data_IF_322010703540
#
_entry.id   IF_322010703540
#
_cell.length_a   1.000
_cell.length_b   1.000
_cell.length_c   1.000
_cell.angle_alpha   90.00
_cell.angle_beta   90.00
_cell.angle_gamma   90.00
#
_symmetry.space_group_name_H-M   'P 1'
#
loop_
_entity.id
_entity.type
_entity.pdbx_description
1 polymer ?
#
# COMPACT_ATOMS: atom_id res chain seq x y z
N UNK A 1 -36.94 38.60 9.06
CA UNK A 1 -35.84 39.79 9.05
C UNK A 1 -34.90 39.47 10.00
N UNK A 2 -34.01 38.71 10.41
CA UNK A 2 -33.09 38.33 8.88
C UNK A 2 -32.75 36.68 9.04
N UNK A 3 -32.90 35.95 7.69
CA UNK A 3 -31.96 34.50 7.58
C UNK A 3 -30.13 35.37 7.80
N UNK A 4 -29.57 34.27 8.57
CA UNK A 4 -28.40 34.14 7.62
C UNK A 4 -27.61 32.72 8.08
N UNK A 5 -28.23 32.17 6.66
CA UNK A 5 -27.65 30.25 6.85
C UNK A 5 -25.86 30.76 6.43
N UNK A 6 -25.21 30.80 7.46
CA UNK A 6 -23.38 30.43 6.90
C UNK A 6 -23.53 29.02 6.77
N UNK A 7 -23.58 28.41 5.28
CA UNK A 7 -22.92 27.44 5.08
C UNK A 7 -20.92 27.04 5.25
N UNK A 8 -20.96 26.33 5.60
CA UNK A 8 -19.18 25.64 6.53
C UNK A 8 -19.14 25.35 5.22
N UNK A 9 -18.22 25.87 4.10
CA UNK A 9 -17.14 25.25 2.92
C UNK A 9 -16.45 24.48 3.76
N UNK A 10 -16.13 23.32 3.66
CA UNK A 10 -15.48 22.18 3.93
C UNK A 10 -13.63 22.48 3.02
N UNK A 11 -12.97 23.22 3.33
CA UNK A 11 -11.68 23.01 2.11
C UNK A 11 -10.91 22.19 2.23
N UNK A 12 -11.03 21.33 0.18
CA UNK A 12 -10.48 20.63 0.13
C UNK A 12 -9.06 20.20 0.53
N UNK A 13 -9.46 19.30 1.17
CA UNK A 13 -7.38 18.46 1.81
C UNK A 13 -7.08 18.49 0.88
N UNK A 14 -5.34 19.01 0.93
CA UNK A 14 -4.37 19.00 -0.17
C UNK A 14 -4.26 17.40 -0.25
N UNK A 15 -5.15 16.87 -1.62
CA UNK A 15 -4.80 15.62 -1.71
C UNK A 15 -3.94 15.26 -2.85
N UNK A 16 -2.91 16.41 -3.28
CA UNK A 16 -1.88 16.23 -4.20
C UNK A 16 -0.67 15.33 -3.86
N UNK A 17 -0.48 15.13 -2.57
CA UNK A 17 0.36 14.90 -1.80
C UNK A 17 0.42 13.08 -1.35
N UNK A 18 -0.46 13.10 -1.47
CA UNK A 18 -1.13 11.43 -1.52
C UNK A 18 -0.82 10.55 -2.25
N UNK A 19 -1.60 10.79 -3.71
CA UNK A 19 -0.96 10.26 -4.57
C UNK A 19 0.31 9.74 -5.44
N UNK A 20 1.07 10.76 -4.67
CA UNK A 20 2.36 9.67 -5.08
C UNK A 20 3.38 8.72 -4.16
N UNK A 21 2.47 8.11 -3.13
CA UNK A 21 2.53 7.01 -2.37
C UNK A 21 2.58 5.61 -3.09
N UNK A 22 0.94 5.33 -3.44
CA UNK A 22 0.74 4.32 -3.71
C UNK A 22 0.22 4.06 -5.21
N UNK A 23 0.80 4.57 -6.05
CA UNK A 23 0.99 4.53 -7.45
C UNK A 23 2.06 3.55 -7.73
N UNK A 24 1.89 2.05 -8.14
CA UNK A 24 2.65 1.97 -9.25
C UNK A 24 2.73 2.80 -9.98
N UNK A 25 4.03 3.05 -10.12
CA UNK A 25 4.77 4.92 -10.85
C UNK A 25 4.00 4.40 -12.06
N UNK A 26 3.24 4.56 -12.47
CA UNK A 26 2.72 5.11 -13.96
C UNK A 26 1.96 6.51 -13.84
N UNK A 27 2.47 7.79 -13.31
CA UNK A 27 1.84 8.61 -13.70
C UNK A 27 2.08 8.55 -15.32
N UNK A 28 0.69 8.54 -15.82
CA UNK A 28 0.21 8.73 -17.35
C UNK A 28 0.59 10.19 -17.64
N UNK A 29 0.13 11.22 -16.91
CA UNK A 29 0.97 12.33 -17.10
C UNK A 29 2.02 12.81 -18.10
N UNK A 30 3.00 11.59 -18.21
CA UNK A 30 3.89 11.48 -19.31
C UNK A 30 3.90 10.80 -20.61
N UNK A 31 2.66 10.30 -20.45
CA UNK A 31 2.43 9.47 -21.78
C UNK A 31 1.83 10.12 -22.78
N UNK A 32 0.83 11.60 -22.21
CA UNK A 32 0.71 12.70 -23.52
C UNK A 32 1.26 13.48 -23.91
N UNK A 33 2.70 13.36 -23.50
CA UNK A 33 3.82 14.54 -24.08
C UNK A 33 4.56 13.44 -24.87
N UNK A 34 4.46 11.98 -25.23
CA UNK A 34 4.93 11.72 -26.42
C UNK A 34 4.78 11.43 -27.49
N UNK A 35 5.36 12.63 -28.56
CA UNK A 35 4.88 13.10 -30.35
C UNK A 35 5.09 11.66 -30.42
N UNK A 36 3.75 11.29 -31.30
CA UNK A 36 3.25 10.27 -31.82
C UNK A 36 4.12 10.33 -33.28
N UNK A 37 4.89 9.51 -33.02
CA UNK A 37 6.31 8.95 -33.94
C UNK A 37 5.59 8.13 -34.64
N UNK A 38 5.45 8.64 -36.32
CA UNK A 38 4.72 7.66 -37.21
C UNK A 38 5.88 6.77 -37.40
N UNK A 39 5.54 5.62 -37.34
CA UNK A 39 6.33 4.41 -38.04
C UNK A 39 5.96 4.20 -39.30
N UNK A 40 6.90 4.52 -40.46
CA UNK A 40 6.37 4.28 -41.46
C UNK A 40 7.27 2.46 -41.47
N UNK A 41 6.10 1.56 -41.74
CA UNK A 41 6.96 0.37 -42.37
C UNK A 41 6.44 0.45 -43.79
N UNK A 42 7.13 0.30 -44.52
CA UNK A 42 7.05 -0.34 -45.80
C UNK A 42 6.96 -1.66 -45.75
N UNK A 43 6.52 -2.59 -46.20
CA UNK A 43 6.54 -3.39 -47.53
C UNK A 43 4.88 -4.15 -47.58
N UNK A 44 4.96 -4.74 -49.27
CA UNK A 44 3.51 -4.88 -50.17
C UNK A 44 3.71 -6.29 -49.98
N UNK A 45 2.52 -6.85 -50.34
CA UNK A 45 2.18 -8.07 -50.76
C UNK A 45 1.12 -9.05 -49.51
N UNK A 46 0.03 -8.33 -49.68
CA UNK A 46 -1.50 -9.24 -50.00
C UNK A 46 -2.53 -8.43 -49.76
N UNK A 47 -3.53 -8.31 -50.93
CA UNK A 47 -4.28 -7.20 -50.41
C UNK A 47 -5.62 -7.51 -50.24
N UNK A 48 -5.68 -7.57 -48.87
CA UNK A 48 -7.08 -7.47 -48.05
C UNK A 48 -6.22 -6.38 -47.49
N UNK A 49 -7.62 -4.89 -47.73
CA UNK A 49 -7.95 -4.02 -47.10
C UNK A 49 -7.95 -4.58 -45.36
N UNK A 50 -6.60 -4.53 -44.63
CA UNK A 50 -6.72 -4.50 -43.49
C UNK A 50 -7.38 -3.27 -42.73
N UNK A 51 -8.77 -3.02 -42.48
CA UNK A 51 -9.62 -2.03 -42.35
C UNK A 51 -9.06 -2.27 -40.61
N UNK A 52 -8.76 -1.46 -40.25
CA UNK A 52 -8.44 -1.79 -38.48
C UNK A 52 -9.61 -1.82 -37.63
N UNK A 53 -10.35 -2.89 -37.53
CA UNK A 53 -11.84 -2.44 -36.10
C UNK A 53 -11.46 -1.27 -35.58
N UNK A 54 -12.11 -0.26 -35.77
CA UNK A 54 -12.19 0.89 -34.99
C UNK A 54 -12.62 0.47 -33.35
N UNK A 55 -11.39 -0.20 -33.07
CA UNK A 55 -11.35 -0.03 -31.21
C UNK A 55 -11.95 1.24 -30.58
N UNK A 56 -12.96 1.23 -30.59
CA UNK A 56 -13.82 2.41 -29.76
C UNK A 56 -12.75 1.80 -28.66
N UNK A 57 -12.46 2.83 -27.43
CA UNK A 57 -12.03 2.57 -26.12
C UNK A 57 -13.11 2.55 -25.76
N UNK A 58 -13.53 1.90 -24.67
CA UNK A 58 -15.11 1.94 -24.00
C UNK A 58 -15.49 1.07 -24.27
N UNK A 59 -15.64 0.07 -25.61
CA UNK A 59 -16.74 -1.26 -26.37
C UNK A 59 -17.39 -1.64 -25.23
N UNK A 60 -16.67 -1.93 -23.94
CA UNK A 60 -17.46 -2.54 -22.93
C UNK A 60 -18.25 -2.38 -21.64
N UNK A 61 -17.76 -0.66 -21.81
CA UNK A 61 -19.13 0.19 -21.07
C UNK A 61 -20.30 0.11 -21.14
N UNK A 62 -21.09 -0.25 -20.23
CA UNK A 62 -22.68 -0.61 -20.87
C UNK A 62 -23.85 -0.04 -19.44
N UNK A 63 -24.72 0.25 -20.01
CA UNK A 63 -25.70 0.52 -18.98
C UNK A 63 -26.90 -0.71 -18.34
N UNK A 64 -26.47 -2.06 -19.19
CA UNK A 64 -27.05 -3.02 -18.56
C UNK A 64 -26.94 -3.40 -16.65
N UNK A 65 -27.82 -3.73 -16.21
CA UNK A 65 -27.60 -3.85 -15.00
C UNK A 65 -26.50 -5.11 -14.69
N UNK A 66 -25.53 -5.14 -14.03
CA UNK A 66 -24.79 -5.94 -13.34
C UNK A 66 -25.41 -7.60 -13.29
N UNK A 67 -26.05 -8.09 -12.61
CA UNK A 67 -26.57 -8.95 -12.13
C UNK A 67 -27.32 -9.99 -13.53
N UNK A 68 -27.77 -9.17 -14.76
CA UNK A 68 -28.18 -9.53 -15.78
C UNK A 68 -26.53 -9.26 -16.60
N UNK A 69 -26.22 -8.50 -16.68
CA UNK A 69 -24.71 -8.44 -17.66
C UNK A 69 -24.03 -9.84 -16.66
N UNK A 70 -23.74 -10.65 -16.29
CA UNK A 70 -23.19 -11.55 -15.43
C UNK A 70 -24.00 -13.04 -15.99
N UNK A 71 -24.83 -12.62 -16.05
CA UNK A 71 -25.45 -14.04 -17.25
C UNK A 71 -25.54 -14.25 -18.08
N UNK A 72 -25.18 -13.27 -18.99
CA UNK A 72 -24.82 -13.03 -20.48
C UNK A 72 -23.38 -14.11 -20.65
N UNK A 73 -23.06 -14.60 -21.95
CA UNK A 73 -21.62 -14.68 -21.74
C UNK A 73 -20.58 -14.23 -21.88
N UNK A 74 -20.63 -13.37 -22.09
CA UNK A 74 -19.36 -12.08 -22.54
C UNK A 74 -19.45 -11.25 -21.66
N UNK A 75 -20.35 -11.36 -20.82
CA UNK A 75 -20.74 -9.85 -20.14
C UNK A 75 -19.67 -10.10 -18.49
N UNK A 76 -19.01 -11.18 -18.09
CA UNK A 76 -18.22 -11.13 -17.11
C UNK A 76 -16.94 -10.93 -17.56
N UNK A 77 -16.39 -10.98 -18.74
CA UNK A 77 -15.45 -10.24 -18.95
C UNK A 77 -15.68 -8.45 -19.71
N UNK A 78 -16.34 -8.11 -19.99
CA UNK A 78 -16.97 -6.92 -20.26
C UNK A 78 -16.89 -6.19 -18.72
N UNK A 79 -17.72 -7.06 -17.77
CA UNK A 79 -17.42 -6.22 -16.89
C UNK A 79 -16.33 -5.86 -16.17
N UNK A 80 -15.67 -6.47 -16.17
CA UNK A 80 -14.22 -6.60 -15.35
C UNK A 80 -13.55 -5.45 -16.30
N UNK A 81 -13.44 -5.62 -17.57
CA UNK A 81 -12.31 -4.58 -18.26
C UNK A 81 -13.42 -3.18 -18.38
N UNK A 82 -14.37 -3.14 -17.92
CA UNK A 82 -15.03 -1.76 -17.40
C UNK A 82 -14.68 -1.04 -16.05
N UNK A 83 -14.52 -2.31 -15.17
CA UNK A 83 -14.06 -1.96 -13.70
C UNK A 83 -12.54 -1.23 -13.61
N UNK A 84 -11.85 -2.38 -14.85
CA UNK A 84 -10.18 -1.83 -14.63
C UNK A 84 -10.16 -0.81 -15.29
N UNK A 85 -10.55 -0.28 -16.62
CA UNK A 85 -10.42 1.11 -17.38
C UNK A 85 -10.86 2.25 -16.25
N UNK A 86 -12.27 2.40 -15.29
CA UNK A 86 -12.50 3.00 -14.41
C UNK A 86 -11.61 3.06 -13.57
N UNK A 87 -11.19 2.04 -12.82
CA UNK A 87 -9.94 2.04 -12.03
C UNK A 87 -8.66 2.89 -12.49
N UNK A 88 -8.41 2.70 -13.73
CA UNK A 88 -6.69 3.16 -14.76
C UNK A 88 -7.40 4.92 -14.55
N UNK A 89 -8.78 4.92 -14.74
CA UNK A 89 -9.14 6.12 -15.18
C UNK A 89 -9.29 7.34 -13.81
N UNK A 90 -9.19 6.50 -12.82
CA UNK A 90 -9.17 7.10 -11.15
C UNK A 90 -10.65 7.69 -11.30
N UNK A 91 -12.02 6.89 -11.72
CA UNK A 91 -13.36 7.03 -11.42
C UNK A 91 -13.74 5.77 -10.48
N UNK A 92 -13.21 6.27 -9.30
CA UNK A 92 -12.79 5.14 -8.42
C UNK A 92 -14.41 5.09 -7.65
N UNK A 93 -15.42 6.07 -7.72
CA UNK A 93 -16.81 5.53 -7.32
C UNK A 93 -17.79 4.10 -7.80
N UNK A 94 -17.09 4.53 -9.24
CA UNK A 94 -17.83 3.64 -10.09
C UNK A 94 -17.09 2.35 -10.42
N UNK A 95 -15.86 2.71 -10.17
CA UNK A 95 -14.97 1.29 -9.94
C UNK A 95 -15.35 0.26 -8.58
N UNK A 96 -15.25 0.98 -7.43
CA UNK A 96 -15.66 0.51 -6.31
C UNK A 96 -16.86 -0.15 -6.86
N UNK A 97 -18.72 0.66 -6.86
CA UNK A 97 -19.81 -0.06 -7.16
C UNK A 97 -19.72 -1.26 -8.21
N UNK A 98 -19.24 -0.77 -8.95
CA UNK A 98 -19.47 -1.96 -9.92
C UNK A 98 -18.61 -3.65 -9.56
N UNK A 99 -17.61 -3.03 -8.71
CA UNK A 99 -16.84 -4.15 -8.43
C UNK A 99 -17.62 -5.25 -7.02
N UNK A 100 -17.98 -4.05 -6.27
CA UNK A 100 -19.12 -4.77 -5.13
C UNK A 100 -20.36 -5.69 -5.86
N UNK A 101 -20.64 -4.98 -6.11
CA UNK A 101 -22.22 -5.60 -7.32
C UNK A 101 -21.55 -6.89 -7.63
N UNK A 102 -20.41 -6.95 -8.49
CA UNK A 102 -20.05 -8.61 -8.74
C UNK A 102 -19.56 -9.25 -7.59
N UNK A 103 -18.82 -8.45 -6.26
CA UNK A 103 -18.58 -9.48 -5.60
C UNK A 103 -19.88 -10.10 -4.88
N UNK A 104 -20.86 -9.49 -4.28
CA UNK A 104 -22.39 -9.19 -4.17
C UNK A 104 -22.99 -10.68 -5.09
N UNK A 105 -23.02 -10.43 -6.44
CA UNK A 105 -23.68 -11.46 -7.43
C UNK A 105 -23.02 -12.81 -7.24
N UNK A 106 -22.01 -12.90 -6.71
CA UNK A 106 -20.47 -13.69 -6.75
C UNK A 106 -21.28 -14.45 -5.20
N UNK A 107 -21.29 -13.89 -4.10
CA UNK A 107 -21.65 -14.22 -2.92
C UNK A 107 -23.18 -14.44 -2.38
N UNK A 108 -24.06 -14.21 -3.48
CA UNK A 108 -25.34 -14.62 -3.75
C UNK A 108 -25.62 -15.85 -4.24
N UNK A 109 -25.05 -16.00 -4.99
CA UNK A 109 -25.20 -17.26 -6.37
C UNK A 109 -24.30 -18.53 -6.02
N UNK A 110 -23.41 -17.91 -5.20
CA UNK A 110 -22.07 -19.54 -4.73
C UNK A 110 -22.69 -19.66 -3.26
N UNK A 111 -23.66 -18.77 -2.45
CA UNK A 111 -23.51 -18.89 -1.24
C UNK A 111 -24.55 -20.10 -0.71
N UNK A 112 -24.28 -21.37 -0.20
CA UNK A 112 -24.70 -22.27 -0.05
C UNK A 112 -26.72 -22.31 -0.08
N UNK A 113 -27.24 -23.22 -0.49
CA UNK A 113 -28.52 -23.22 -0.51
C UNK A 113 -28.47 -24.28 0.34
N UNK A 114 -28.95 -23.72 1.48
CA UNK A 114 -29.49 -24.83 2.84
C UNK A 114 -31.31 -24.58 2.05
N UNK A 115 -31.36 -26.05 1.50
CA UNK A 115 -33.03 -26.09 1.39
C UNK A 115 -33.85 -24.93 1.33
N UNK A 116 -34.42 -25.46 -0.56
CA UNK A 116 -35.58 -24.95 -0.68
C UNK A 116 -36.24 -23.46 -1.47
N UNK A 117 -35.43 -22.97 -2.12
CA UNK A 117 -36.22 -21.60 -2.67
C UNK A 117 -35.06 -21.39 -3.92
N UNK A 118 -35.70 -21.58 -4.98
CA UNK A 118 -35.06 -21.54 -6.35
C UNK A 118 -33.95 -21.39 -6.68
N UNK A 119 -33.52 -22.00 -7.58
CA UNK A 119 -32.19 -22.32 -7.67
C UNK A 119 -31.62 -20.82 -8.72
N UNK A 120 -31.55 -20.14 -7.84
CA UNK A 120 -30.71 -18.67 -8.37
C UNK A 120 -29.00 -19.25 -9.21
N UNK A 121 -29.46 -19.49 -10.28
CA UNK A 121 -28.20 -20.46 -10.80
C UNK A 121 -27.14 -19.44 -11.52
N UNK A 122 -26.12 -19.59 -11.21
CA UNK A 122 -25.00 -18.56 -11.98
C UNK A 122 -24.38 -19.80 -13.01
N UNK A 123 -24.62 -19.30 -14.54
CA UNK A 123 -24.47 -19.93 -15.57
C UNK A 123 -23.47 -19.72 -15.99
N UNK A 124 -22.26 -18.87 -15.45
CA UNK A 124 -21.01 -18.70 -15.99
C UNK A 124 -20.04 -19.16 -15.19
N UNK A 125 -20.51 -19.85 -13.94
CA UNK A 125 -19.75 -20.65 -13.29
C UNK A 125 -18.79 -19.71 -12.35
N UNK A 126 -18.97 -18.15 -11.98
CA UNK A 126 -17.88 -17.35 -11.68
C UNK A 126 -17.82 -17.73 -10.51
N UNK A 127 -16.55 -17.88 -9.67
CA UNK A 127 -16.02 -17.96 -8.42
C UNK A 127 -14.93 -16.93 -7.93
N UNK A 128 -14.13 -16.76 -8.73
CA UNK A 128 -12.91 -15.57 -8.44
C UNK A 128 -13.71 -14.50 -8.14
N UNK A 129 -13.58 -13.90 -7.00
CA UNK A 129 -13.48 -12.77 -6.38
C UNK A 129 -12.41 -11.83 -6.89
N UNK A 130 -11.32 -12.19 -6.57
CA UNK A 130 -9.96 -11.54 -6.03
C UNK A 130 -9.34 -10.92 -6.59
N UNK A 131 -9.30 -10.60 -7.71
CA UNK A 131 -9.27 -9.46 -8.97
C UNK A 131 -10.34 -7.87 -8.29
N UNK A 132 -11.43 -8.41 -7.90
CA UNK A 132 -12.19 -7.27 -7.63
C UNK A 132 -12.39 -7.05 -6.50
N UNK A 133 -11.96 -7.64 -5.45
CA UNK A 133 -11.85 -7.34 -3.81
C UNK A 133 -10.25 -6.65 -3.74
N UNK A 134 -8.97 -6.95 -4.59
CA UNK A 134 -8.37 -5.97 -4.55
C UNK A 134 -8.56 -4.55 -5.22
N UNK A 135 -9.22 -4.54 -6.41
CA UNK A 135 -9.33 -3.30 -6.78
C UNK A 135 -10.91 -2.44 -6.57
N UNK A 136 -11.71 -3.13 -5.17
CA UNK A 136 -12.49 -2.46 -4.43
C UNK A 136 -11.80 -2.04 -3.25
N UNK A 137 -10.95 -2.91 -2.71
CA UNK A 137 -10.18 -2.66 -1.61
C UNK A 137 -9.19 -1.11 -1.60
N UNK A 138 -8.62 -0.74 -2.96
CA UNK A 138 -7.73 -0.10 -3.38
C UNK A 138 -8.24 1.14 -4.00
N UNK A 139 -10.10 1.18 -4.42
CA UNK A 139 -10.88 2.25 -4.78
C UNK A 139 -11.53 2.60 -3.14
N UNK A 140 -11.77 1.78 -2.28
CA UNK A 140 -12.25 2.42 -1.15
C UNK A 140 -11.51 3.03 -0.62
N UNK A 141 -9.88 2.81 -0.23
CA UNK A 141 -8.63 3.51 0.30
C UNK A 141 -9.16 4.77 -0.44
N UNK A 142 -8.61 4.95 -1.54
CA UNK A 142 -8.90 6.14 -2.50
C UNK A 142 -9.84 7.26 -2.35
N UNK A 143 -11.07 6.80 -1.59
CA UNK A 143 -11.98 6.97 -1.26
C UNK A 143 -12.62 7.38 0.09
N UNK A 144 -11.48 7.31 1.01
CA UNK A 144 -11.43 7.24 2.45
C UNK A 144 -12.44 6.27 3.09
N UNK A 145 -12.65 5.81 2.58
CA UNK A 145 -13.79 4.69 3.12
C UNK A 145 -12.46 3.29 3.70
N UNK A 146 -11.61 3.40 4.29
CA UNK A 146 -10.90 2.49 5.10
C UNK A 146 -11.72 1.14 5.76
N UNK A 147 -12.37 1.13 6.11
CA UNK A 147 -13.48 0.11 7.01
C UNK A 147 -13.91 -0.87 6.16
N UNK A 148 -14.29 -0.25 4.60
CA UNK A 148 -14.54 -1.26 4.11
C UNK A 148 -13.40 -1.81 2.80
N UNK A 149 -12.31 -0.47 2.74
CA UNK A 149 -11.00 -1.24 2.19
C UNK A 149 -10.22 -2.73 3.14
N UNK A 150 -10.61 -2.80 4.37
CA UNK A 150 -10.47 -3.60 5.46
C UNK A 150 -11.22 -4.97 5.33
N UNK A 151 -12.67 -4.34 5.48
CA UNK A 151 -13.74 -5.49 4.57
C UNK A 151 -13.05 -6.50 3.44
N UNK A 152 -12.23 -5.44 1.85
CA UNK A 152 -12.29 -6.78 1.01
C UNK A 152 -11.04 -7.05 1.33
N UNK A 153 -10.01 -6.90 2.34
CA UNK A 153 -8.88 -7.43 1.88
C UNK A 153 -8.55 -8.70 3.27
N UNK A 154 -9.91 -8.66 4.40
CA UNK A 154 -10.05 -9.50 4.65
C UNK A 154 -10.96 -10.92 4.22
N UNK A 155 -11.55 -10.42 3.42
CA UNK A 155 -11.95 -11.60 1.99
C UNK A 155 -11.22 -12.16 0.71
N UNK A 156 -10.09 -11.42 0.63
CA UNK A 156 -9.58 -11.56 -0.33
C UNK A 156 -8.35 -12.78 -0.12
N UNK A 157 -8.57 -13.88 -0.45
CA UNK A 157 -8.18 -15.32 0.55
C UNK A 157 -7.11 -15.47 -1.04
N UNK A 158 -5.84 -14.93 -0.82
CA UNK A 158 -4.65 -15.39 -2.26
C UNK A 158 -3.17 -14.98 -1.01
N UNK A 159 -2.18 -15.81 -1.44
CA UNK A 159 -0.82 -15.62 -0.38
C UNK A 159 0.37 -15.03 -1.89
N UNK A 160 -0.37 -14.01 -3.19
CA UNK A 160 0.49 -13.83 -3.76
C UNK A 160 1.29 -12.38 -3.24
N UNK A 161 2.16 -11.77 -3.58
CA UNK A 161 3.23 -11.34 -2.69
C UNK A 161 2.11 -9.61 -2.96
N UNK A 162 1.38 -9.67 -4.38
CA UNK A 162 0.87 -8.06 -4.46
C UNK A 162 -0.22 -7.84 -3.55
N UNK A 163 -0.75 -8.67 -3.19
CA UNK A 163 -2.11 -8.90 -1.84
C UNK A 163 -1.29 -9.31 -0.56
N UNK A 164 -0.39 -9.80 -0.24
CA UNK A 164 0.35 -9.28 1.08
C UNK A 164 0.58 -8.12 1.20
N UNK A 165 1.11 -7.60 0.15
CA UNK A 165 2.02 -5.82 0.16
C UNK A 165 0.50 -5.44 0.32
N UNK A 166 -0.58 -5.06 0.39
CA UNK A 166 -2.34 -4.52 -0.55
C UNK A 166 -2.45 -4.50 1.05
N UNK A 167 -2.63 -5.99 1.53
CA UNK A 167 -2.86 -6.51 2.83
C UNK A 167 -2.27 -5.41 4.33
N UNK A 168 -0.57 -5.24 3.79
CA UNK A 168 0.26 -4.38 4.94
C UNK A 168 -0.75 -3.14 4.89
N UNK A 169 -0.66 -2.34 3.77
CA UNK A 169 -1.18 -1.37 2.98
C UNK A 169 -2.34 -0.96 4.06
N UNK A 170 -3.55 -1.73 3.87
CA UNK A 170 -4.83 -1.19 4.00
C UNK A 170 -4.93 -1.79 5.45
N UNK A 171 -4.35 -2.08 6.18
CA UNK A 171 -4.67 -2.74 7.80
C UNK A 171 -3.63 -1.36 8.50
N UNK A 172 -2.60 -0.84 7.71
CA UNK A 172 -2.04 0.13 8.14
C UNK A 172 -2.68 1.31 8.87
N UNK A 173 -3.61 1.31 7.58
CA UNK A 173 -4.54 2.59 7.39
C UNK A 173 -5.56 2.32 8.12
N UNK A 174 -6.29 0.98 8.25
CA UNK A 174 -7.08 0.72 9.13
C UNK A 174 -7.32 1.13 11.02
N UNK A 175 -5.27 1.04 11.08
CA UNK A 175 -5.53 1.10 12.14
C UNK A 175 -4.80 0.06 12.84
N UNK A 176 -4.85 -1.30 11.98
CA UNK A 176 -4.76 -2.26 12.51
C UNK A 176 -2.77 -3.29 11.85
N UNK A 177 -1.94 -2.41 12.83
CA UNK A 177 -0.46 -2.25 12.51
C UNK A 177 0.06 -3.39 13.20
N UNK A 178 -0.11 -4.07 14.19
CA UNK A 178 0.30 -5.77 14.48
C UNK A 178 0.18 -6.56 12.87
N UNK A 179 -1.32 -6.36 12.29
CA UNK A 179 -1.66 -7.35 11.32
C UNK A 179 -0.79 -6.71 9.97
N UNK A 180 -0.33 -5.33 9.87
CA UNK A 180 -0.04 -5.02 9.13
C UNK A 180 1.65 -5.41 8.64
N UNK A 181 2.13 -5.23 9.92
CA UNK A 181 3.62 -5.73 9.99
C UNK A 181 3.84 -6.80 9.68
N UNK A 182 2.60 -7.87 10.19
CA UNK A 182 2.43 -9.42 9.99
C UNK A 182 2.85 -9.96 8.95
N UNK A 183 1.89 -9.05 7.56
CA UNK A 183 1.70 -9.13 6.22
C UNK A 183 2.68 -8.49 5.27
N UNK A 184 3.52 -7.56 5.76
CA UNK A 184 4.75 -7.05 5.46
C UNK A 184 5.94 -7.75 5.76
N UNK A 185 6.11 -8.69 7.04
CA UNK A 185 6.68 -10.00 6.86
C UNK A 185 6.87 -11.11 5.90
N UNK A 186 5.32 -11.58 6.19
CA UNK A 186 5.29 -12.54 4.77
C UNK A 186 5.51 -12.27 3.50
N UNK A 187 5.44 -10.89 2.96
CA UNK A 187 5.83 -10.22 1.85
C UNK A 187 7.24 -10.14 1.70
N UNK A 188 7.80 -9.84 2.50
CA UNK A 188 9.33 -10.03 2.12
C UNK A 188 10.05 -11.15 2.42
N UNK A 189 9.28 -12.14 3.04
CA UNK A 189 9.33 -13.72 2.91
C UNK A 189 9.90 -14.36 2.12
N UNK A 190 8.89 -13.76 0.70
CA UNK A 190 8.85 -14.02 -0.48
C UNK A 190 9.68 -12.90 -1.25
N UNK A 191 10.08 -11.88 -1.30
CA UNK A 191 10.32 -10.76 -1.21
C UNK A 191 11.30 -10.48 -0.71
N UNK A 192 12.38 -10.59 -0.77
CA UNK A 192 13.27 -10.44 0.27
C UNK A 192 14.42 -9.06 -0.44
N UNK A 193 14.47 -7.83 0.60
CA UNK A 193 15.30 -6.83 0.13
C UNK A 193 14.70 -5.82 -0.71
N UNK A 194 13.51 -5.75 -0.10
CA UNK A 194 12.59 -4.94 -0.68
C UNK A 194 12.38 -3.31 0.18
N UNK A 195 13.30 -2.93 0.03
CA UNK A 195 13.56 -1.26 0.77
C UNK A 195 11.66 -0.30 1.14
N UNK A 196 11.07 -0.93 0.34
CA UNK A 196 10.03 0.18 0.06
C UNK A 196 9.28 -0.17 1.36
N UNK A 197 9.40 -1.87 0.96
CA UNK A 197 8.37 -2.59 2.19
C UNK A 197 9.26 -1.93 4.04
N UNK A 198 10.22 -2.25 3.98
CA UNK A 198 11.06 -1.81 5.07
C UNK A 198 10.84 -0.22 5.65
N UNK A 199 10.61 0.70 4.66
CA UNK A 199 10.33 1.96 4.53
C UNK A 199 8.83 2.11 5.29
N UNK A 200 7.46 1.34 4.53
CA UNK A 200 6.33 1.17 5.23
C UNK A 200 6.56 0.47 6.45
N UNK A 201 7.14 -0.33 7.15
CA UNK A 201 7.11 -1.37 8.75
C UNK A 201 7.74 0.39 9.29
N UNK A 202 8.32 0.90 9.07
CA UNK A 202 9.06 2.06 9.75
C UNK A 202 7.69 3.18 10.00
N UNK A 203 6.95 3.37 8.94
CA UNK A 203 5.72 4.13 8.95
C UNK A 203 4.82 3.61 9.58
N UNK A 204 4.35 2.48 9.63
CA UNK A 204 3.46 1.64 10.58
C UNK A 204 3.64 1.75 11.80
N UNK A 205 4.84 1.56 12.40
CA UNK A 205 5.33 1.68 14.02
C UNK A 205 5.08 3.03 13.80
N UNK A 206 6.05 4.13 13.70
CA UNK A 206 5.22 5.91 14.02
C UNK A 206 3.70 5.61 13.85
N UNK A 207 2.88 5.33 12.66
CA UNK A 207 1.33 5.39 13.38
C UNK A 207 1.40 4.72 14.52
N UNK A 208 1.30 3.63 14.78
CA UNK A 208 0.97 2.98 15.80
C UNK A 208 1.58 3.86 16.99
N UNK A 209 2.39 4.36 17.04
CA UNK A 209 2.58 5.21 18.63
C UNK A 209 2.02 6.44 18.36
N UNK A 210 1.47 7.23 17.08
CA UNK A 210 1.02 8.56 16.89
C UNK A 210 -0.57 8.04 17.46
N UNK A 211 -0.85 6.83 17.16
CA UNK A 211 -2.34 6.50 17.58
C UNK A 211 -2.42 6.10 18.91
N UNK A 212 -1.54 5.34 19.37
CA UNK A 212 -1.44 5.31 21.24
C UNK A 212 -1.10 6.50 22.25
N UNK A 213 -0.59 7.57 21.47
CA UNK A 213 -0.23 9.24 21.79
C UNK A 213 -0.97 10.07 21.50
N UNK A 214 -1.99 9.65 21.09
CA UNK A 214 -3.28 10.64 20.56
C UNK A 214 -3.07 11.49 19.83
N UNK A 215 -1.94 11.46 18.62
CA UNK A 215 -0.96 12.32 18.45
C UNK A 215 -1.52 13.01 16.86
N UNK A 216 -1.57 13.94 16.12
CA UNK A 216 -1.68 14.05 14.86
C UNK A 216 -1.34 13.31 13.41
N UNK A 217 -1.97 12.52 13.04
CA UNK A 217 -1.17 11.13 11.84
C UNK A 217 -1.15 12.77 10.44
N UNK A 218 -1.55 13.26 10.27
CA UNK A 218 -1.78 14.15 8.83
C UNK A 218 -0.64 14.44 8.24
N UNK A 219 0.11 14.87 9.22
CA UNK A 219 1.68 15.07 9.31
C UNK A 219 2.67 14.59 9.89
N UNK A 220 3.04 12.88 9.87
CA UNK A 220 3.73 11.99 10.87
C UNK A 220 5.41 12.63 10.60
N UNK A 221 5.94 13.53 9.45
CA UNK A 221 7.19 13.80 9.92
C UNK A 221 7.11 14.87 11.07
N UNK A 222 6.26 15.82 10.46
CA UNK A 222 5.84 17.21 11.33
C UNK A 222 6.02 16.97 12.70
N UNK A 223 4.61 15.93 12.88
CA UNK A 223 4.82 15.40 14.46
C UNK A 223 5.73 14.94 15.21
N UNK A 224 6.73 13.76 14.48
CA UNK A 224 7.71 13.07 14.93
C UNK A 224 8.47 14.19 15.67
N UNK A 225 9.00 15.25 14.32
CA UNK A 225 10.18 16.10 14.77
C UNK A 225 10.01 17.12 15.43
N UNK A 226 8.55 17.42 16.18
CA UNK A 226 8.17 18.32 17.38
C UNK A 226 8.47 17.04 18.49
N UNK A 227 9.03 15.97 18.86
CA UNK A 227 8.41 15.30 19.59
C UNK A 227 10.06 14.57 20.03
N UNK A 228 10.33 14.54 21.49
CA UNK A 228 11.45 13.81 22.31
C UNK A 228 10.51 12.61 22.65
N UNK A 229 10.34 11.23 22.22
CA UNK A 229 9.99 10.28 22.97
C UNK A 229 11.12 8.94 22.79
N UNK A 230 11.58 8.66 23.50
CA UNK A 230 12.21 7.25 23.35
C UNK A 230 11.74 6.36 23.94
N UNK A 231 10.27 5.42 23.09
CA UNK A 231 9.84 4.48 23.31
C UNK A 231 10.26 3.25 22.37
N UNK A 232 10.26 1.85 22.43
CA UNK A 232 10.50 0.70 21.71
C UNK A 232 9.94 0.82 20.63
N UNK A 233 8.58 1.28 20.27
CA UNK A 233 8.08 1.57 18.98
C UNK A 233 8.60 2.29 18.15
N UNK A 234 9.12 3.11 18.60
CA UNK A 234 9.72 4.98 17.75
C UNK A 234 11.28 3.83 17.27
N UNK A 235 11.81 3.13 18.73
CA UNK A 235 13.11 2.52 18.40
C UNK A 235 12.93 1.00 17.32
N UNK A 236 12.04 0.75 16.98
CA UNK A 236 11.74 -0.29 15.98
C UNK A 236 11.65 0.34 14.45
N UNK A 237 10.80 1.62 14.68
CA UNK A 237 10.09 2.53 13.09
C UNK A 237 12.22 2.84 12.89
N UNK A 238 12.95 3.56 13.53
CA UNK A 238 14.47 3.51 13.38
C UNK A 238 15.41 2.49 12.53
N UNK A 239 15.14 1.13 13.31
CA UNK A 239 15.44 0.40 12.74
C UNK A 239 15.04 -0.29 11.33
N UNK A 240 14.24 -0.05 10.94
CA UNK A 240 13.13 -0.31 9.59
C UNK A 240 13.75 0.59 8.87
N UNK A 241 13.61 2.05 9.05
CA UNK A 241 13.95 2.99 8.48
C UNK A 241 15.38 3.17 8.17
N UNK A 242 16.13 3.00 8.82
CA UNK A 242 18.03 2.41 8.86
C UNK A 242 17.95 1.04 7.50
N UNK A 243 17.36 0.31 7.70
CA UNK A 243 17.66 -0.71 7.11
C UNK A 243 17.07 -0.76 5.65
N UNK A 244 15.73 0.28 5.79
CA UNK A 244 15.43 0.45 3.94
C UNK A 244 16.23 1.31 3.69
N UNK A 245 16.93 2.33 4.31
CA UNK A 245 18.52 3.03 3.86
C UNK A 245 19.66 2.69 3.62
N UNK A 246 19.48 1.44 4.07
CA UNK A 246 20.81 0.67 3.86
C UNK A 246 20.50 -0.28 2.35
N UNK A 247 19.23 -0.62 2.38
CA UNK A 247 18.76 -1.84 0.99
C UNK A 247 18.30 -0.67 0.03
N UNK A 248 18.26 0.62 0.26
CA UNK A 248 18.03 1.86 -0.72
C UNK A 248 19.50 1.74 -1.71
N UNK A 249 20.55 1.99 -0.98
CA UNK A 249 21.86 1.86 -1.02
C UNK A 249 22.46 1.34 -1.92
N UNK A 250 22.16 -0.35 -1.53
CA UNK A 250 22.50 -1.50 -2.19
C UNK A 250 22.14 -1.78 -3.56
N UNK A 251 20.62 -1.49 -3.52
CA UNK A 251 20.10 -1.46 -5.18
C UNK A 251 20.67 -0.79 -6.22
N UNK A 252 20.83 -1.58 -7.59
CA UNK A 252 21.46 -0.38 -8.56
C UNK A 252 20.69 0.45 -8.81
N UNK A 253 20.46 1.62 -8.70
CA UNK A 253 19.50 2.62 -9.70
C UNK A 253 20.05 2.58 -10.99
N UNK A 254 19.04 3.18 -12.09
CA UNK A 254 19.46 3.34 -13.22
C UNK A 254 19.37 4.90 -12.95
N UNK A 255 20.58 5.69 -12.30
CA UNK A 255 20.31 7.18 -12.13
C UNK A 255 21.16 7.83 -13.37
N UNK A 256 21.09 7.19 -14.19
CA UNK A 256 21.12 7.96 -15.67
C UNK A 256 20.18 8.76 -15.98
N UNK A 257 19.34 8.26 -15.90
CA UNK A 257 17.71 8.42 -16.29
C UNK A 257 17.52 9.59 -15.28
N UNK A 258 17.04 10.47 -15.27
CA UNK A 258 17.13 11.99 -15.05
C UNK A 258 15.52 11.75 -14.02
N UNK A 259 14.40 11.40 -14.40
CA UNK A 259 13.27 10.51 -13.48
C UNK A 259 13.74 10.12 -12.27
N UNK A 260 14.24 8.57 -13.09
CA UNK A 260 14.70 7.54 -11.85
C UNK A 260 16.05 8.56 -10.74
N UNK A 261 16.37 9.41 -11.38
CA UNK A 261 17.49 10.03 -10.46
C UNK A 261 16.64 10.65 -9.70
N UNK A 262 15.93 11.95 -9.99
CA UNK A 262 15.17 13.18 -9.57
C UNK A 262 14.48 12.31 -8.14
N UNK A 263 13.76 10.87 -8.44
CA UNK A 263 12.92 10.06 -7.42
C UNK A 263 13.93 8.94 -6.14
N UNK A 264 15.19 8.53 -6.54
CA UNK A 264 16.15 8.27 -6.05
C UNK A 264 16.15 9.39 -5.05
N UNK A 265 17.04 10.49 -5.34
CA UNK A 265 17.05 11.75 -4.23
C UNK A 265 16.04 12.18 -3.37
N UNK A 266 14.87 12.58 -4.05
CA UNK A 266 14.11 12.38 -3.11
C UNK A 266 13.84 11.52 -2.22
N UNK A 267 13.47 10.25 -2.32
CA UNK A 267 13.17 9.22 -1.65
C UNK A 267 13.98 9.07 -0.40
N UNK A 268 15.29 8.79 -0.99
CA UNK A 268 16.68 8.92 0.22
C UNK A 268 16.55 9.91 1.10
N UNK A 269 16.37 11.40 0.45
CA UNK A 269 15.89 12.39 1.18
C UNK A 269 15.49 12.14 2.72
N UNK A 270 14.17 11.67 2.25
CA UNK A 270 13.09 11.27 3.17
C UNK A 270 13.13 10.45 4.09
N UNK A 271 14.18 9.15 4.24
CA UNK A 271 14.84 8.58 4.68
C UNK A 271 15.39 8.99 5.63
N UNK A 272 16.66 9.74 5.08
CA UNK A 272 17.60 10.20 6.01
C UNK A 272 16.80 11.33 6.93
N UNK A 273 16.27 12.18 6.96
CA UNK A 273 15.23 13.40 7.45
C UNK A 273 14.34 12.44 8.70
N UNK A 274 13.88 11.35 8.16
CA UNK A 274 12.81 10.51 9.26
C UNK A 274 13.63 9.70 10.20
N UNK A 275 15.06 9.80 9.80
CA UNK A 275 16.25 8.97 10.84
C UNK A 275 16.60 9.82 11.68
N UNK A 276 17.16 11.17 10.98
CA UNK A 276 17.56 12.32 11.44
C UNK A 276 16.59 12.58 12.70
N UNK A 277 15.26 12.59 12.87
CA UNK A 277 14.42 13.17 13.48
C UNK A 277 14.56 12.18 14.93
N UNK A 278 14.37 10.86 14.68
CA UNK A 278 14.18 9.88 15.26
C UNK A 278 15.61 9.94 16.40
N UNK A 279 16.21 9.83 15.80
CA UNK A 279 18.20 10.00 16.33
C UNK A 279 18.37 11.19 17.27
N UNK A 280 17.54 12.17 17.10
CA UNK A 280 17.30 13.57 17.79
C UNK A 280 16.28 13.51 18.79
N UNK A 281 15.84 12.73 18.63
CA UNK A 281 14.31 12.70 19.16
C UNK A 281 15.35 11.44 20.49
N UNK A 282 16.20 10.93 20.35
CA UNK A 282 17.06 9.88 22.01
C UNK A 282 16.83 8.92 21.59
N UNK A 283 16.48 8.33 20.42
CA UNK A 283 15.95 6.69 20.10
C UNK A 283 17.97 6.65 19.55
N UNK A 284 17.82 5.59 20.96
CA UNK A 284 18.89 4.74 20.91
C UNK A 284 18.94 3.63 20.26
N UNK A 285 19.50 2.93 18.97
CA UNK A 285 19.61 1.55 18.65
C UNK A 285 20.36 0.66 19.25
N UNK A 286 20.92 0.84 20.27
CA UNK A 286 21.76 -0.23 20.93
C UNK A 286 20.76 -0.57 22.42
N UNK A 287 20.34 0.29 22.70
CA UNK A 287 19.45 0.38 23.71
C UNK A 287 18.16 -0.58 23.49
N UNK A 288 18.10 -0.30 22.54
CA UNK A 288 16.91 -1.41 21.67
C UNK A 288 17.49 -3.29 21.48
N UNK A 289 18.83 -3.37 21.31
CA UNK A 289 19.05 -4.80 21.06
C UNK A 289 19.29 -5.09 22.48
N UNK A 290 19.70 -4.44 23.66
CA UNK A 290 20.04 -5.11 24.34
C UNK A 290 18.76 -5.36 25.36
N UNK A 291 17.90 -4.06 25.27
CA UNK A 291 16.24 -4.60 25.80
C UNK A 291 15.86 -5.81 25.57
N UNK A 292 16.07 -6.43 23.80
CA UNK A 292 15.64 -7.59 22.93
C UNK A 292 16.58 -9.07 23.51
N UNK A 293 17.74 -8.63 23.56
CA UNK A 293 18.66 -9.53 24.34
C UNK A 293 18.11 -9.94 25.58
N UNK A 294 17.37 -9.41 26.58
CA UNK A 294 17.20 -9.57 27.96
C UNK A 294 15.57 -9.79 28.08
N UNK A 295 14.88 -10.08 26.79
CA UNK A 295 13.89 -10.82 26.72
C UNK A 295 13.49 -12.33 26.02
N UNK A 296 14.90 -12.91 26.07
CA UNK A 296 15.14 -14.24 26.18
C UNK A 296 14.17 -14.94 27.43
N UNK A 297 14.04 -14.45 28.22
CA UNK A 297 13.17 -15.35 29.42
C UNK A 297 11.99 -15.29 29.78
N UNK A 298 11.54 -16.25 29.60
CA UNK A 298 9.52 -16.51 29.17
C UNK A 298 8.13 -16.09 30.11
N UNK A 299 8.90 -15.29 31.29
CA UNK A 299 7.65 -14.79 32.04
C UNK A 299 7.38 -13.36 32.38
N UNK A 300 8.13 -12.88 31.29
CA UNK A 300 7.77 -11.10 31.32
C UNK A 300 7.37 -10.79 30.28
N UNK A 301 6.65 -11.64 28.94
CA UNK A 301 6.56 -11.50 27.55
C UNK A 301 5.67 -10.72 27.26
N UNK A 302 4.15 -10.58 27.83
CA UNK A 302 2.87 -10.13 27.50
C UNK A 302 2.73 -8.81 28.24
N UNK A 303 3.88 -8.35 29.19
CA UNK A 303 3.74 -7.37 30.15
C UNK A 303 4.50 -6.78 29.29
N UNK A 304 5.83 -6.87 29.06
CA UNK A 304 6.68 -5.53 28.40
C UNK A 304 5.92 -4.97 26.56
N UNK A 305 5.73 -6.00 25.80
CA UNK A 305 4.79 -5.84 24.91
C UNK A 305 3.62 -4.88 25.42
N UNK A 306 2.50 -4.87 26.12
CA UNK A 306 1.96 -3.42 26.61
C UNK A 306 2.22 -2.51 27.16
N UNK A 307 3.75 -2.56 27.88
CA UNK A 307 3.66 -1.41 28.70
C UNK A 307 4.60 -0.51 28.16
N UNK A 308 4.99 -0.88 26.51
CA UNK A 308 5.68 -0.37 25.90
C UNK A 308 4.84 0.28 23.96
N UNK A 309 3.55 0.02 24.45
CA UNK A 309 2.48 0.57 23.11
C UNK A 309 2.60 -0.33 22.30
N UNK A 310 3.44 -1.83 22.40
CA UNK A 310 2.92 -2.71 21.21
C UNK A 310 1.77 -3.31 21.08
N UNK A 311 0.79 -3.22 21.76
CA UNK A 311 -0.32 -4.18 22.14
C UNK A 311 -0.44 -4.61 20.61
N UNK A 312 -1.05 -5.83 20.78
CA UNK A 312 -1.18 -6.92 19.34
C UNK A 312 -0.34 -7.53 18.83
N UNK A 313 1.64 -7.31 18.90
CA UNK A 313 2.60 -7.38 18.17
C UNK A 313 2.90 -8.45 18.63
N UNK A 314 3.44 -9.52 18.10
CA UNK A 314 4.04 -10.49 18.37
C UNK A 314 5.41 -10.65 18.33
N UNK A 315 6.17 -11.28 19.60
CA UNK A 315 7.38 -11.33 19.72
C UNK A 315 8.60 -11.87 18.68
N UNK A 316 7.51 -12.57 18.40
CA UNK A 316 8.77 -13.11 16.81
C UNK A 316 8.42 -12.55 15.68
N UNK A 317 7.30 -11.74 15.30
CA UNK A 317 7.45 -10.42 14.23
C UNK A 317 8.63 -9.67 14.54
N UNK A 318 9.24 -9.24 15.86
CA UNK A 318 10.18 -8.26 16.22
C UNK A 318 11.87 -9.09 16.33
N UNK A 319 11.69 -10.10 16.64
CA UNK A 319 12.80 -10.94 16.65
C UNK A 319 13.39 -11.36 15.16
N UNK A 320 12.13 -11.76 14.28
CA UNK A 320 12.38 -11.57 12.96
C UNK A 320 12.95 -9.86 12.27
N UNK A 321 12.43 -8.67 12.75
CA UNK A 321 13.08 -7.49 12.06
C UNK A 321 14.45 -7.44 12.95
N UNK A 322 14.54 -7.90 14.15
CA UNK A 322 16.23 -7.75 14.43
C UNK A 322 16.59 -8.42 13.36
N UNK A 323 16.51 -9.75 13.65
CA UNK A 323 17.46 -10.40 12.57
C UNK A 323 17.67 -10.17 11.29
N UNK A 324 16.39 -9.65 10.49
CA UNK A 324 16.78 -9.29 9.11
C UNK A 324 17.58 -7.96 9.00
N UNK A 325 17.24 -7.27 10.25
CA UNK A 325 18.03 -5.96 9.57
C UNK A 325 19.72 -5.89 10.20
N UNK A 326 19.66 -6.81 11.08
CA UNK A 326 21.05 -7.17 11.33
C UNK A 326 22.08 -6.10 10.73
N UNK A 327 21.59 -5.30 11.61
CA UNK A 327 22.90 -4.08 11.93
C UNK A 327 23.98 -5.05 12.52
N UNK A 328 24.94 -5.59 12.04
CA UNK A 328 26.44 -5.45 12.80
C UNK A 328 26.33 -4.12 13.58
N UNK A 329 27.20 -4.06 14.40
CA UNK A 329 27.16 -2.51 15.55
C UNK A 329 28.63 -2.08 14.34
N UNK A 330 29.38 -3.02 14.07
CA UNK A 330 30.13 -2.75 13.29
C UNK A 330 29.98 -1.90 11.93
N UNK A 331 29.20 -2.29 10.79
CA UNK A 331 28.26 -1.61 9.82
C UNK A 331 27.23 -0.17 10.07
N UNK A 332 27.01 -0.22 11.02
CA UNK A 332 26.37 0.74 11.67
C UNK A 332 27.54 2.13 12.08
N UNK A 333 28.22 1.50 12.41
CA UNK A 333 29.65 2.42 12.59
C UNK A 333 30.25 3.36 11.35
N UNK A 334 30.47 2.24 10.15
CA UNK A 334 30.67 2.71 8.66
C UNK A 334 29.84 3.77 8.25
N UNK A 335 28.21 3.43 8.48
CA UNK A 335 27.15 4.28 7.68
C UNK A 335 27.52 5.73 8.76
N UNK A 336 27.43 5.88 10.29
CA UNK A 336 27.81 7.29 11.26
C UNK A 336 29.10 7.45 10.39
N UNK A 337 30.30 7.30 9.73
CA UNK A 337 31.36 7.82 9.90
C UNK A 337 31.08 7.98 8.33
N UNK A 338 30.50 7.37 7.11
CA UNK A 338 30.03 8.01 5.78
C UNK A 338 29.00 9.45 5.93
N UNK A 339 28.44 9.15 6.79
CA UNK A 339 27.45 10.47 6.94
C UNK A 339 28.42 11.67 7.52
N UNK A 340 28.78 11.77 8.49
CA UNK A 340 30.04 12.59 9.28
C UNK A 340 30.95 13.42 8.52
N UNK A 341 30.97 12.40 7.35
CA UNK A 341 32.56 12.55 6.35
C UNK A 341 31.37 13.57 5.22
N UNK A 342 30.62 13.57 5.45
CA UNK A 342 29.44 14.67 4.35
C UNK A 342 29.03 16.04 4.83
N UNK A 343 29.37 16.07 6.22
CA UNK A 343 28.69 17.36 6.79
C UNK A 343 30.61 18.09 7.35
N UNK A 344 31.26 17.79 6.75
CA UNK A 344 32.76 18.60 6.71
C UNK A 344 33.10 18.52 5.16
#
# INVERSE_FOLDING_TARGET
>A
MVDSNHEIQSDPVNDELFLDFFNFDFNFEDQDKKKRKKIINETSQNNFEYIPKHDYDGWFHTFIPVPTLLRSKEGPSQLKQSIEHLYFHRKFEESLRLSLEFIEFIEKYNGHSNEKEFELHNPNKLNNTREMLEIASRSALQLGDVKLAVNCVNKLISNEPGHMQLRGIVYAKGGHYADSIYWYIKYLQVRNNDYKIWKEMGHTFLYCYCHSAQLDTANIMKTIQEISHNTLTMQLALICINHAYRLMLKTSWATSISYINSRFVREKQEIEDLSSYLEKGGVNVEETMSLLDNLKENRTKENIIAENGLEGFDLEMIRWILVESKISVYEMYLVDQERLAKDL
#
